data_IF_155682001820
#
_entry.id   IF_155682001820
#
_cell.length_a   1.000
_cell.length_b   1.000
_cell.length_c   1.000
_cell.angle_alpha   90.00
_cell.angle_beta   90.00
_cell.angle_gamma   90.00
#
_symmetry.space_group_name_H-M   'P 1'
#
loop_
_entity.id
_entity.type
_entity.pdbx_description
1 polymer ?
#
# COMPACT_ATOMS: atom_id res chain seq x y z
N UNK A 1 11.61 -18.28 13.52
CA UNK A 1 11.87 -18.05 12.64
C UNK A 1 11.23 -17.51 11.15
N UNK A 2 10.01 -17.95 10.97
CA UNK A 2 9.41 -17.31 9.89
C UNK A 2 8.78 -15.93 9.69
N UNK A 3 8.85 -15.40 10.65
CA UNK A 3 8.58 -13.49 11.21
C UNK A 3 9.65 -12.98 10.84
N UNK A 4 11.25 -13.34 11.67
CA UNK A 4 11.82 -12.77 11.26
C UNK A 4 12.11 -12.37 9.22
N UNK A 5 12.40 -14.18 8.65
CA UNK A 5 12.50 -13.69 7.45
C UNK A 5 11.39 -12.86 6.64
N UNK A 6 10.54 -12.91 7.32
CA UNK A 6 9.26 -12.06 6.31
C UNK A 6 10.03 -10.46 6.85
N UNK A 7 10.54 -9.76 7.84
CA UNK A 7 10.81 -8.91 8.18
C UNK A 7 11.81 -8.47 7.25
N UNK A 8 12.85 -9.29 7.10
CA UNK A 8 14.26 -9.16 6.46
C UNK A 8 13.97 -8.81 5.02
N UNK A 9 12.94 -9.71 4.34
CA UNK A 9 12.60 -9.64 2.47
C UNK A 9 11.39 -7.86 2.59
N UNK A 10 10.89 -7.88 3.98
CA UNK A 10 10.40 -6.15 3.33
C UNK A 10 11.10 -5.29 3.88
N UNK A 11 12.30 -5.84 4.03
CA UNK A 11 13.57 -4.40 4.41
C UNK A 11 13.87 -4.74 2.88
N UNK A 12 14.40 -5.92 2.47
CA UNK A 12 15.06 -5.74 0.99
C UNK A 12 14.33 -4.94 -0.10
N UNK A 13 13.20 -5.94 0.16
CA UNK A 13 12.50 -5.09 -1.25
C UNK A 13 11.92 -3.70 -1.15
N UNK A 14 12.22 -3.07 -0.24
CA UNK A 14 11.67 -1.67 0.38
C UNK A 14 12.90 -0.69 0.31
N UNK A 15 14.11 -1.41 0.45
CA UNK A 15 15.33 -0.46 -0.06
C UNK A 15 15.67 -0.59 -1.50
N UNK A 16 14.14 -1.12 -3.10
CA UNK A 16 14.17 -1.34 -4.31
C UNK A 16 14.28 0.06 -4.52
N UNK A 17 14.92 1.05 -5.88
CA UNK A 17 14.36 2.01 -6.05
C UNK A 17 13.46 2.30 -6.79
N UNK A 18 12.02 1.41 -7.21
CA UNK A 18 11.45 0.68 -7.97
C UNK A 18 10.15 0.75 -6.45
N UNK A 19 10.73 0.44 -5.40
CA UNK A 19 9.39 0.02 -4.49
C UNK A 19 9.22 1.09 -3.74
N UNK A 20 7.75 1.63 -2.86
CA UNK A 20 7.62 2.40 -1.98
C UNK A 20 6.79 1.19 -0.81
N UNK A 21 7.37 1.15 0.11
CA UNK A 21 6.96 0.57 1.41
C UNK A 21 6.27 1.58 2.40
N UNK A 22 5.20 1.71 2.90
CA UNK A 22 4.65 2.09 3.74
C UNK A 22 3.74 1.26 4.66
N UNK A 23 3.83 1.76 5.97
CA UNK A 23 3.30 1.05 7.11
C UNK A 23 2.05 1.89 7.90
N UNK A 24 0.91 1.47 7.65
CA UNK A 24 -0.10 1.91 8.54
C UNK A 24 0.15 1.87 9.92
N UNK A 25 0.11 2.99 10.85
CA UNK A 25 -0.13 2.24 11.92
C UNK A 25 -1.24 2.14 12.53
N UNK A 26 -1.09 1.08 13.49
CA UNK A 26 -2.38 0.66 14.47
C UNK A 26 -3.29 1.63 15.14
N UNK A 27 -2.88 2.30 15.80
CA UNK A 27 -3.36 3.26 15.78
C UNK A 27 -4.70 4.45 14.81
N UNK A 28 -4.53 4.36 13.53
CA UNK A 28 -5.13 4.85 12.35
C UNK A 28 -6.85 4.18 12.34
N UNK A 29 -7.65 4.50 13.62
CA UNK A 29 -8.87 4.25 13.88
C UNK A 29 -9.99 3.20 11.92
N UNK A 30 -9.79 4.48 11.16
CA UNK A 30 -10.20 4.86 10.10
C UNK A 30 -9.36 5.57 8.58
N UNK A 31 -9.39 4.43 7.51
CA UNK A 31 -8.67 4.63 6.40
C UNK A 31 -9.37 3.88 5.23
N UNK A 32 -9.62 4.52 4.46
CA UNK A 32 -10.02 3.55 3.11
C UNK A 32 -9.60 2.65 2.88
N UNK A 33 -8.60 2.03 3.21
CA UNK A 33 -7.79 0.70 3.22
C UNK A 33 -8.30 -0.41 4.09
N UNK A 34 -9.61 -0.21 5.06
CA UNK A 34 -10.26 -0.77 6.06
C UNK A 34 -11.06 -1.71 5.45
N UNK A 35 -11.58 -1.36 4.08
CA UNK A 35 -12.21 -1.95 2.86
C UNK A 35 -11.34 -3.28 2.26
N UNK A 36 -10.07 -3.17 2.80
CA UNK A 36 -9.26 -4.33 1.71
C UNK A 36 -8.46 -3.92 0.74
N UNK A 37 -7.95 -4.48 -0.25
CA UNK A 37 -7.05 -4.19 -0.73
C UNK A 37 -7.43 -3.33 -2.09
N UNK A 38 -6.49 -2.67 -2.26
CA UNK A 38 -7.07 -1.35 -3.16
C UNK A 38 -5.44 -1.86 -4.36
N UNK A 39 -5.45 -1.81 -5.53
CA UNK A 39 -4.85 -2.03 -6.53
C UNK A 39 -5.14 -0.93 -7.93
N UNK A 40 -3.40 -0.24 -8.53
CA UNK A 40 -3.68 0.73 -9.04
C UNK A 40 -2.75 0.15 -10.26
N UNK A 41 -3.04 0.07 -11.34
CA UNK A 41 -1.98 -0.35 -12.64
C UNK A 41 -2.10 0.91 -13.33
N UNK A 42 -0.86 1.80 -13.78
CA UNK A 42 -1.11 2.89 -14.61
C UNK A 42 -0.06 2.29 -15.99
N UNK A 43 -0.07 2.47 -17.03
CA UNK A 43 0.74 2.18 -18.35
C UNK A 43 1.01 3.58 -18.99
N UNK A 44 2.49 3.19 -19.94
CA UNK A 44 3.02 4.23 -20.38
C UNK A 44 2.35 4.88 -21.82
N UNK A 45 1.14 4.23 -21.69
CA UNK A 45 0.01 5.01 -22.91
C UNK A 45 -1.03 5.99 -22.13
N UNK A 46 -0.92 6.19 -20.93
CA UNK A 46 -1.62 7.01 -20.09
C UNK A 46 -3.24 6.33 -19.55
N UNK A 47 -3.29 5.10 -20.10
CA UNK A 47 -4.18 3.84 -19.66
C UNK A 47 -4.00 3.46 -18.02
N UNK A 48 -5.23 3.30 -17.71
CA UNK A 48 -5.29 2.34 -16.15
C UNK A 48 -6.18 1.58 -15.73
N UNK A 49 -5.90 0.89 -14.85
CA UNK A 49 -6.91 -0.56 -14.52
C UNK A 49 -6.76 -0.12 -12.94
N UNK A 50 -7.82 -0.53 -12.44
CA UNK A 50 -8.14 -0.26 -11.03
C UNK A 50 -8.86 -1.59 -10.52
N UNK A 51 -8.81 -1.98 -9.22
CA UNK A 51 -9.57 -3.05 -8.43
C UNK A 51 -9.57 -2.92 -7.18
N UNK A 52 -10.65 -3.20 -6.20
CA UNK A 52 -10.63 -2.96 -4.85
C UNK A 52 -11.41 -4.18 -4.58
N UNK A 53 -11.12 -4.79 -3.05
CA UNK A 53 -12.01 -5.53 -2.63
C UNK A 53 -13.33 -4.75 -2.40
N UNK A 54 -13.49 -3.76 -1.63
CA UNK A 54 -14.25 -2.91 -0.82
C UNK A 54 -14.96 -2.28 -1.91
N UNK A 55 -14.77 -2.03 -3.25
CA UNK A 55 -15.53 -1.78 -4.27
C UNK A 55 -15.60 -2.27 -5.53
N UNK A 56 -16.82 -1.89 -6.30
CA UNK A 56 -16.69 -2.44 -7.62
C UNK A 56 -17.02 -3.76 -7.56
N UNK A 57 -17.45 -4.45 -6.44
CA UNK A 57 -18.03 -5.96 -6.59
C UNK A 57 -16.10 -6.77 -6.54
N UNK A 58 -15.36 -6.26 -6.19
CA UNK A 58 -13.64 -6.81 -6.63
C UNK A 58 -13.54 -6.82 -7.71
N UNK A 59 -13.99 -6.24 -8.96
CA UNK A 59 -14.08 -6.74 -10.20
C UNK A 59 -12.86 -5.39 -10.82
N UNK A 60 -11.87 -6.16 -11.72
CA UNK A 60 -10.90 -4.66 -12.71
C UNK A 60 -12.31 -3.49 -13.20
N UNK A 61 -11.60 -2.30 -13.04
CA UNK A 61 -12.07 -1.14 -13.59
C UNK A 61 -10.98 -0.15 -14.74
N UNK A 62 -11.88 -0.08 -15.70
CA UNK A 62 -11.30 1.03 -16.51
C UNK A 62 -11.58 2.39 -16.93
N UNK A 63 -13.19 2.53 -16.26
CA UNK A 63 -13.76 4.07 -16.25
C UNK A 63 -12.81 5.25 -15.88
N UNK A 64 -12.31 6.13 -16.08
CA UNK A 64 -11.58 7.29 -15.65
C UNK A 64 -12.40 8.05 -14.67
N UNK A 65 -13.86 7.96 -14.27
CA UNK A 65 -14.38 8.12 -13.07
C UNK A 65 -14.34 7.14 -11.97
N UNK A 66 -14.36 6.04 -11.98
CA UNK A 66 -14.02 4.58 -11.28
C UNK A 66 -12.73 4.77 -10.98
N UNK A 67 -11.93 5.32 -11.50
CA UNK A 67 -10.28 5.18 -11.34
C UNK A 67 -10.07 6.03 -10.50
N UNK A 68 -10.63 7.19 -10.88
CA UNK A 68 -10.74 8.60 -10.49
C UNK A 68 -10.78 8.79 -8.40
N UNK A 69 -11.96 7.42 -8.01
CA UNK A 69 -12.27 7.25 -7.05
C UNK A 69 -11.18 6.66 -5.97
N UNK A 70 -10.45 5.28 -6.87
CA UNK A 70 -9.32 4.51 -6.04
C UNK A 70 -8.20 5.31 -6.30
N UNK A 71 -7.62 6.02 -6.82
CA UNK A 71 -6.94 7.07 -6.65
C UNK A 71 -7.05 8.34 -5.68
N UNK A 72 -8.23 8.60 -5.43
CA UNK A 72 -8.41 9.49 -4.02
C UNK A 72 -7.93 8.31 -3.04
N UNK A 73 -8.43 7.31 -2.97
CA UNK A 73 -8.25 6.20 -1.60
C UNK A 73 -6.88 5.98 -1.70
N UNK A 74 -6.12 5.42 -2.25
CA UNK A 74 -5.05 5.61 -2.50
C UNK A 74 -3.98 6.46 -1.84
N UNK A 75 -4.43 7.94 -2.22
CA UNK A 75 -3.42 9.04 -1.79
C UNK A 75 -3.80 9.39 -0.09
N UNK A 76 -5.42 8.66 0.00
CA UNK A 76 -5.66 8.99 1.40
C UNK A 76 -4.81 8.01 2.13
N UNK A 77 -5.35 7.22 1.98
CA UNK A 77 -4.11 5.53 2.78
C UNK A 77 -2.63 5.79 2.84
N UNK A 78 -1.87 6.40 2.11
CA UNK A 78 -0.62 7.13 1.85
C UNK A 78 -0.15 8.48 2.83
N UNK A 79 -1.01 9.09 2.75
CA UNK A 79 -1.22 10.10 3.37
C UNK A 79 -1.23 10.12 5.38
N UNK A 80 -2.08 8.99 5.47
CA UNK A 80 -2.21 8.56 6.85
C UNK A 80 -0.85 7.45 7.35
N UNK A 81 -0.08 6.42 6.54
CA UNK A 81 0.84 5.88 6.37
C UNK A 81 1.98 6.16 7.16
N UNK A 82 2.76 6.03 7.42
CA UNK A 82 4.25 6.34 7.84
C UNK A 82 4.60 6.28 6.53
N UNK A 83 5.35 7.81 6.37
CA UNK A 83 6.47 8.20 5.32
C UNK A 83 7.22 6.68 5.22
N UNK A 84 7.76 6.56 4.04
CA UNK A 84 8.93 5.79 3.43
C UNK A 84 9.91 5.19 4.69
N UNK A 85 10.77 6.00 4.57
CA UNK A 85 11.84 6.63 5.88
C UNK A 85 11.21 5.80 6.79
N UNK A 86 10.26 6.49 7.34
CA UNK A 86 10.12 5.78 8.66
C UNK A 86 9.49 4.70 9.15
N UNK A 87 8.54 3.71 7.60
CA UNK A 87 8.46 2.56 7.64
C UNK A 87 9.59 1.74 7.41
N UNK A 88 10.57 1.99 7.09
CA UNK A 88 11.65 1.32 7.41
C UNK A 88 11.96 1.11 8.90
N UNK A 89 12.08 2.24 9.29
CA UNK A 89 12.94 2.44 10.62
C UNK A 89 12.20 1.55 11.25
N UNK A 90 10.64 1.75 11.51
CA UNK A 90 9.79 0.38 12.02
C UNK A 90 9.97 -0.99 12.10
N UNK A 91 10.05 -1.34 10.31
CA UNK A 91 10.33 -2.61 10.32
C UNK A 91 11.67 -3.49 11.21
N UNK A 92 12.82 -2.13 10.84
CA UNK A 92 14.18 -2.16 11.13
C UNK A 92 14.03 -2.63 12.65
N UNK A 93 13.00 -1.78 13.37
CA UNK A 93 12.88 -2.27 15.01
C UNK A 93 12.51 -3.31 15.11
N UNK A 94 10.92 -3.39 14.83
CA UNK A 94 10.66 -5.20 15.22
C UNK A 94 11.56 -6.13 14.74
N UNK A 95 12.24 -6.07 13.57
CA UNK A 95 13.09 -7.25 13.44
C UNK A 95 14.11 -7.55 14.42
N UNK A 96 14.23 -6.25 15.06
CA UNK A 96 15.76 -6.32 16.28
C UNK A 96 15.17 -6.90 17.85
N UNK A 97 13.55 -6.25 17.75
CA UNK A 97 13.12 -6.65 19.25
C UNK A 97 12.48 -8.95 18.70
N UNK A 98 12.27 -9.31 17.46
CA UNK A 98 12.12 -10.74 17.00
C UNK A 98 13.95 -11.71 17.28
#
# INVERSE_FOLDING_TARGET
>A
MVWRQQLERLLEVGRMRNVVLQVMPLHRETHPGLDGKIELLKFEDGTAVGRSDGAFNGRPIHDPRHLRILELRYGAIRAQALPPGESLAFIEQLLGET
#
